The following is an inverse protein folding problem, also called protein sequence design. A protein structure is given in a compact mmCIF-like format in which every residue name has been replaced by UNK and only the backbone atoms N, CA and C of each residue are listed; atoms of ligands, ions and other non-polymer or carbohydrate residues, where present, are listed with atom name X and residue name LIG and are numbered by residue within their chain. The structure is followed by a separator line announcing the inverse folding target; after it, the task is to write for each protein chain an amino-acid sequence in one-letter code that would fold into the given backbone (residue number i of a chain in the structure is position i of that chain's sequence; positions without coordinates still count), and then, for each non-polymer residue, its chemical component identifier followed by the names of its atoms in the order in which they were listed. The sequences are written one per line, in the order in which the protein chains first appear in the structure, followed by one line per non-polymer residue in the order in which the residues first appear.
data_IF_861274743482
#
_entry.id   IF_861274743482
#
_cell.length_a   1.000
_cell.length_b   1.000
_cell.length_c   1.000
_cell.angle_alpha   90.00
_cell.angle_beta   90.00
_cell.angle_gamma   90.00
#
_symmetry.space_group_name_H-M   'P 1'
#
loop_
_entity.id
_entity.type
_entity.pdbx_description
1 polymer ?
#
# COMPACT_ATOMS: atom_id res chain seq x y z
N UNK A 1 16.82 -39.73 -11.42
CA UNK A 1 16.39 -39.49 -10.04
C UNK A 1 15.01 -38.89 -9.78
N UNK A 2 14.74 -39.39 -9.13
CA UNK A 2 13.09 -39.39 -8.65
C UNK A 2 12.96 -37.78 -7.88
N UNK A 3 12.15 -36.73 -8.08
CA UNK A 3 12.35 -36.04 -7.38
C UNK A 3 11.22 -36.06 -6.47
N UNK A 4 11.32 -36.54 -4.86
CA UNK A 4 10.63 -36.51 -3.78
C UNK A 4 10.79 -35.17 -3.07
N UNK A 5 9.87 -34.81 -3.03
CA UNK A 5 9.35 -33.48 -2.22
C UNK A 5 8.41 -32.36 -1.98
N UNK A 6 7.48 -33.21 -1.66
CA UNK A 6 5.89 -33.35 -0.37
C UNK A 6 5.29 -31.58 -0.91
N UNK A 7 4.29 -31.59 -1.40
CA UNK A 7 2.76 -30.25 -1.17
C UNK A 7 2.28 -30.48 0.40
N UNK A 8 3.69 -30.18 1.44
CA UNK A 8 3.10 -29.18 2.48
C UNK A 8 4.66 -28.60 3.23
N UNK A 9 3.91 -27.22 3.94
CA UNK A 9 5.48 -26.82 4.78
C UNK A 9 4.66 -26.74 6.27
N UNK A 10 5.84 -27.39 6.97
CA UNK A 10 5.30 -27.18 8.36
C UNK A 10 5.95 -25.84 8.79
N UNK A 11 5.57 -25.16 9.56
CA UNK A 11 5.84 -23.99 10.39
C UNK A 11 5.92 -24.11 12.01
N UNK A 12 7.35 -23.82 12.50
CA UNK A 12 7.50 -23.89 13.69
C UNK A 12 7.95 -22.45 14.14
N UNK A 13 7.34 -21.42 15.39
CA UNK A 13 7.85 -20.46 16.14
C UNK A 13 7.43 -20.42 17.22
N UNK A 14 8.07 -19.36 17.78
CA UNK A 14 7.19 -19.53 19.45
C UNK A 14 7.63 -17.82 19.41
N UNK A 15 5.94 -17.61 20.06
CA UNK A 15 5.67 -16.48 20.52
C UNK A 15 6.34 -16.12 22.01
N UNK A 16 6.28 -14.72 21.89
CA UNK A 16 7.08 -14.53 23.66
C UNK A 16 5.92 -14.65 24.50
N UNK A 17 4.80 -14.55 24.25
CA UNK A 17 3.15 -14.51 25.23
C UNK A 17 2.67 -15.63 25.19
N UNK A 18 2.48 -16.56 23.98
CA UNK A 18 1.81 -17.53 23.90
C UNK A 18 2.77 -19.13 24.02
N UNK A 19 3.89 -19.30 23.90
CA UNK A 19 4.85 -20.32 23.66
C UNK A 19 4.71 -20.77 22.16
N UNK A 20 5.36 -22.15 22.24
CA UNK A 20 5.95 -22.25 20.88
C UNK A 20 4.64 -22.96 20.27
N UNK A 21 4.30 -22.26 18.90
CA UNK A 21 3.33 -22.94 17.80
C UNK A 21 3.93 -24.12 17.08
N UNK A 22 2.99 -24.26 16.14
CA UNK A 22 3.49 -25.46 15.12
C UNK A 22 2.01 -25.48 14.39
N UNK A 23 2.25 -25.23 12.76
CA UNK A 23 1.06 -25.16 11.85
C UNK A 23 1.78 -26.04 10.80
N UNK A 24 0.99 -26.97 9.92
CA UNK A 24 1.42 -27.50 9.00
C UNK A 24 0.14 -26.92 8.00
N UNK A 25 0.67 -26.07 6.55
CA UNK A 25 -0.12 -25.53 5.40
C UNK A 25 0.03 -26.60 4.27
N UNK A 26 -1.12 -26.98 3.85
CA UNK A 26 -0.72 -28.33 2.57
C UNK A 26 -1.93 -27.24 2.11
N UNK A 27 -1.77 -27.45 0.31
CA UNK A 27 -2.26 -27.28 -0.59
C UNK A 27 -3.68 -27.09 -0.50
N UNK A 28 -4.30 -28.25 0.02
CA UNK A 28 -5.71 -29.07 0.65
C UNK A 28 -6.21 -28.04 1.74
N UNK A 29 -5.71 -26.94 2.22
CA UNK A 29 -5.73 -26.08 3.86
C UNK A 29 -4.86 -26.70 4.90
N UNK A 30 -5.48 -26.32 6.62
CA UNK A 30 -4.35 -26.86 7.41
C UNK A 30 -4.15 -25.21 8.20
N UNK A 31 -2.89 -24.86 8.34
CA UNK A 31 -3.15 -23.75 8.89
C UNK A 31 -3.13 -22.61 7.47
N UNK A 32 -2.69 -21.50 8.76
CA UNK A 32 -2.81 -20.00 7.93
C UNK A 32 -1.42 -19.00 8.17
N UNK A 33 -0.44 -19.25 7.70
CA UNK A 33 0.41 -18.46 8.16
C UNK A 33 0.15 -16.93 7.13
N UNK A 34 -0.20 -16.03 8.40
CA UNK A 34 0.35 -14.41 7.94
C UNK A 34 1.67 -14.46 8.50
N UNK A 35 2.34 -13.10 7.92
CA UNK A 35 3.26 -12.31 7.88
C UNK A 35 3.20 -11.37 8.44
N UNK A 36 3.75 -11.21 9.97
CA UNK A 36 3.43 -9.51 10.27
C UNK A 36 3.99 -8.65 9.29
N UNK A 37 2.73 -7.52 9.12
CA UNK A 37 3.22 -6.36 7.71
C UNK A 37 4.44 -6.09 7.59
N UNK A 38 5.33 -6.34 8.41
CA UNK A 38 6.77 -5.99 8.16
C UNK A 38 7.59 -6.75 7.13
N UNK A 39 7.28 -8.27 7.84
CA UNK A 39 7.74 -9.43 7.75
C UNK A 39 7.18 -9.48 5.85
N UNK A 40 6.08 -9.13 6.13
CA UNK A 40 5.39 -9.20 4.35
C UNK A 40 5.96 -8.19 3.55
N UNK A 41 6.03 -7.36 4.15
CA UNK A 41 6.61 -6.21 2.90
C UNK A 41 8.34 -6.69 2.52
N UNK A 42 8.87 -7.18 3.75
CA UNK A 42 10.44 -7.36 3.42
C UNK A 42 10.17 -9.05 2.00
N UNK A 43 9.45 -9.80 2.21
CA UNK A 43 9.28 -10.46 1.55
C UNK A 43 8.94 -9.99 -0.01
N UNK A 44 8.10 -9.36 -0.13
CA UNK A 44 7.30 -8.73 -1.09
C UNK A 44 8.25 -7.71 -1.95
N UNK A 45 9.56 -7.42 -1.14
CA UNK A 45 10.18 -6.04 -2.12
C UNK A 45 11.53 -7.44 -2.60
N UNK A 46 12.00 -8.41 -1.48
CA UNK A 46 12.93 -9.38 -2.05
C UNK A 46 12.39 -9.92 -3.17
N UNK A 47 10.99 -10.36 -3.64
CA UNK A 47 10.74 -11.06 -4.61
C UNK A 47 10.22 -10.21 -5.60
N UNK A 48 10.22 -8.77 -5.38
CA UNK A 48 10.25 -7.84 -6.61
C UNK A 48 11.83 -8.02 -6.93
N UNK A 49 13.07 -8.43 -6.77
CA UNK A 49 13.97 -8.19 -7.02
C UNK A 49 14.69 -9.09 -7.57
N UNK A 50 13.47 -10.15 -8.05
CA UNK A 50 14.21 -11.87 -8.74
C UNK A 50 13.76 -11.59 -10.44
N UNK A 51 13.16 -10.30 -11.10
CA UNK A 51 13.25 -9.81 -12.09
C UNK A 51 14.06 -8.60 -12.49
N UNK A 52 14.98 -9.18 -13.04
CA UNK A 52 16.33 -8.32 -13.77
C UNK A 52 16.26 -7.37 -14.93
N UNK A 53 15.10 -7.65 -15.59
CA UNK A 53 14.73 -6.84 -16.61
C UNK A 53 13.89 -5.60 -16.68
N UNK A 54 13.29 -5.54 -15.22
CA UNK A 54 12.08 -4.91 -15.14
C UNK A 54 12.56 -3.51 -14.09
N UNK A 55 12.04 -2.41 -14.30
CA UNK A 55 11.86 -1.65 -13.05
C UNK A 55 11.20 -1.82 -12.22
N UNK A 56 11.01 -2.35 -11.31
CA UNK A 56 10.09 -2.39 -10.26
C UNK A 56 10.20 -1.51 -9.10
N UNK A 57 9.29 -0.91 -9.20
CA UNK A 57 8.90 0.55 -7.78
C UNK A 57 7.87 0.00 -7.17
N UNK A 58 7.87 -0.38 -6.15
CA UNK A 58 6.99 -0.01 -4.99
C UNK A 58 6.19 1.51 -4.78
N UNK A 59 5.01 1.07 -5.11
CA UNK A 59 4.04 2.20 -4.73
C UNK A 59 3.23 2.37 -3.30
N UNK A 60 3.73 3.35 -2.40
CA UNK A 60 3.32 3.48 -0.64
C UNK A 60 2.84 4.58 -0.55
N UNK A 61 1.91 4.41 0.43
CA UNK A 61 1.47 5.53 1.14
C UNK A 61 2.78 6.89 1.97
N UNK A 62 2.67 8.15 1.90
CA UNK A 62 3.42 8.61 2.94
C UNK A 62 3.84 8.19 4.58
N UNK A 63 2.50 7.19 5.05
CA UNK A 63 2.79 6.80 6.56
C UNK A 63 3.27 5.47 6.95
N UNK A 64 3.72 4.91 5.20
CA UNK A 64 4.67 3.67 5.07
C UNK A 64 6.02 3.79 5.41
N UNK A 65 6.87 5.62 5.09
CA UNK A 65 7.63 5.86 5.02
C UNK A 65 9.09 5.21 6.41
N UNK A 66 8.32 5.39 8.09
CA UNK A 66 8.93 4.96 9.24
C UNK A 66 8.81 2.99 8.67
N UNK A 67 8.19 2.62 8.38
CA UNK A 67 8.16 1.06 8.27
C UNK A 67 8.80 0.42 7.26
N UNK A 68 9.49 1.17 5.88
CA UNK A 68 10.25 0.89 5.14
C UNK A 68 11.73 1.42 5.76
N UNK A 69 11.51 1.95 6.87
CA UNK A 69 13.43 1.88 7.36
C UNK A 69 13.66 0.34 7.81
N UNK A 70 12.52 -0.36 8.98
CA UNK A 70 12.64 -1.11 9.58
C UNK A 70 13.01 -2.74 8.12
N UNK A 71 12.21 -2.27 7.11
CA UNK A 71 12.24 -2.77 6.07
C UNK A 71 13.20 -2.93 5.21
N UNK A 72 13.97 -1.70 4.75
CA UNK A 72 15.72 -1.29 4.57
C UNK A 72 16.71 -2.30 5.70
N UNK A 73 16.42 -1.44 7.08
CA UNK A 73 17.32 -2.71 7.96
C UNK A 73 17.29 -3.94 7.32
N UNK A 74 16.10 -4.82 7.25
CA UNK A 74 16.06 -6.45 7.26
C UNK A 74 16.44 -6.71 6.07
N UNK A 75 16.08 -5.50 5.16
CA UNK A 75 16.73 -6.37 3.53
C UNK A 75 18.36 -6.17 3.55
N UNK A 76 19.12 -5.07 4.40
CA UNK A 76 20.44 -5.40 4.22
C UNK A 76 20.94 -6.24 5.28
N UNK A 77 20.62 -6.74 6.02
CA UNK A 77 20.34 -7.92 7.13
C UNK A 77 20.73 -8.71 6.36
N UNK A 78 19.75 -9.18 5.00
CA UNK A 78 20.31 -10.82 4.17
C UNK A 78 20.79 -10.35 3.29
N UNK A 79 21.73 -9.17 2.95
CA UNK A 79 22.89 -9.03 2.13
C UNK A 79 22.47 -8.00 0.70
N UNK A 80 21.21 -7.24 1.01
CA UNK A 80 21.30 -6.33 -0.28
C UNK A 80 22.34 -5.12 0.60
N UNK A 81 22.74 -4.24 -0.70
CA UNK A 81 23.88 -3.43 -0.46
C UNK A 81 22.87 -1.92 -0.74
N UNK A 82 23.20 -0.90 0.01
CA UNK A 82 22.04 0.39 0.09
C UNK A 82 21.65 0.40 -2.14
N UNK A 83 22.47 0.17 -2.88
CA UNK A 83 22.39 0.50 -4.24
C UNK A 83 21.81 -0.37 -5.03
N UNK A 84 20.88 -1.44 -4.33
CA UNK A 84 19.99 -2.77 -3.98
C UNK A 84 19.16 -3.01 -3.62
N UNK A 85 18.94 -1.78 -2.97
CA UNK A 85 17.54 -1.92 -2.22
C UNK A 85 16.11 -1.23 -3.42
N UNK A 86 14.90 -1.91 -3.33
CA UNK A 86 14.23 -1.51 -3.84
C UNK A 86 13.70 0.10 -4.17
N UNK A 87 13.45 0.21 -5.47
CA UNK A 87 13.16 1.88 -6.08
C UNK A 87 11.57 2.11 -5.27
N UNK A 88 11.05 3.21 -4.35
CA UNK A 88 10.00 3.28 -3.65
C UNK A 88 9.13 4.83 -3.90
N UNK A 89 8.01 4.96 -4.05
CA UNK A 89 7.62 6.04 -4.72
C UNK A 89 6.41 6.18 -3.12
N UNK A 90 6.30 7.20 -2.48
CA UNK A 90 5.39 7.38 -1.49
C UNK A 90 4.75 8.74 -1.89
N UNK A 91 3.44 7.97 -2.24
CA UNK A 91 2.42 9.30 -2.53
C UNK A 91 1.72 9.79 -1.25
N UNK A 92 1.14 11.01 -1.24
CA UNK A 92 0.36 12.28 -0.41
C UNK A 92 -0.54 11.28 0.59
N UNK A 93 -0.75 11.78 1.49
CA UNK A 93 -1.74 10.84 2.84
C UNK A 93 -2.57 11.89 2.67
N UNK A 94 -4.00 11.11 2.84
CA UNK A 94 -4.99 11.49 2.36
C UNK A 94 -5.39 11.45 4.32
N UNK A 95 -5.84 12.81 4.80
CA UNK A 95 -6.11 12.82 6.32
C UNK A 95 -7.64 13.48 6.06
N UNK A 96 -8.12 13.14 7.47
CA UNK A 96 -9.35 14.03 7.80
C UNK A 96 -9.01 15.25 8.28
N UNK A 97 -10.23 16.25 8.56
CA UNK A 97 -10.05 17.59 8.68
C UNK A 97 -9.04 17.76 9.97
N UNK A 98 -8.98 17.07 10.47
CA UNK A 98 -8.44 16.88 12.27
C UNK A 98 -6.91 16.78 11.55
N UNK A 99 -6.27 16.32 10.31
CA UNK A 99 -5.10 15.91 10.06
C UNK A 99 -4.49 14.70 10.08
N UNK A 100 -5.63 13.83 11.11
CA UNK A 100 -5.04 12.32 11.29
C UNK A 100 -5.75 11.67 10.19
N UNK A 101 -4.49 10.46 9.87
CA UNK A 101 -4.93 9.48 8.63
C UNK A 101 -6.68 9.05 8.58
N UNK A 102 -6.80 9.73 7.21
CA UNK A 102 -8.14 8.87 7.13
C UNK A 102 -7.70 7.52 7.03
N UNK A 103 -8.80 6.57 8.21
CA UNK A 103 -9.09 5.35 8.44
C UNK A 103 -10.28 4.69 7.61
N UNK A 104 -9.46 4.17 6.43
CA UNK A 104 -11.38 3.70 5.76
C UNK A 104 -12.10 2.19 7.11
N UNK A 105 -11.31 1.52 7.36
CA UNK A 105 -11.56 0.50 8.37
C UNK A 105 -12.63 1.08 9.40
N UNK A 106 -12.17 1.75 10.25
CA UNK A 106 -13.03 2.95 11.16
C UNK A 106 -14.12 3.41 10.83
N UNK A 107 -13.84 4.05 9.21
CA UNK A 107 -14.78 4.56 8.74
C UNK A 107 -16.41 3.54 8.43
N UNK A 108 -15.57 1.94 8.12
CA UNK A 108 -16.47 0.92 7.53
C UNK A 108 -16.94 0.09 9.12
N UNK A 109 -16.43 0.41 10.05
CA UNK A 109 -16.56 -0.44 11.21
C UNK A 109 -17.98 0.56 11.94
N UNK A 110 -18.08 1.92 11.62
CA UNK A 110 -19.01 2.44 12.16
C UNK A 110 -18.58 3.60 13.20
N UNK A 111 -17.10 3.46 13.80
CA UNK A 111 -16.22 4.15 14.46
C UNK A 111 -15.67 5.04 13.94
N UNK A 112 -15.65 5.93 12.93
CA UNK A 112 -15.13 6.92 12.34
C UNK A 112 -16.67 7.51 11.46
N UNK A 113 -16.67 8.93 11.44
CA UNK A 113 -17.70 9.40 10.19
C UNK A 113 -16.88 9.60 9.00
N UNK A 114 -17.68 10.04 8.49
CA UNK A 114 -17.26 9.84 6.96
C UNK A 114 -16.39 11.48 6.91
N UNK A 115 -15.57 12.00 6.55
CA UNK A 115 -14.75 13.32 6.39
C UNK A 115 -15.56 14.58 5.81
N UNK A 116 -15.76 15.01 6.33
CA UNK A 116 -16.56 16.19 5.11
C UNK A 116 -15.98 16.24 3.78
N UNK A 117 -16.67 16.92 2.63
CA UNK A 117 -16.35 16.22 1.55
C UNK A 117 -15.97 15.36 0.99
N UNK A 118 -16.14 14.46 1.98
CA UNK A 118 -15.52 12.62 1.45
C UNK A 118 -17.24 12.17 0.20
N UNK A 119 -16.71 11.71 -0.78
CA UNK A 119 -17.64 11.39 -2.04
C UNK A 119 -17.96 9.73 -1.86
N UNK A 120 -19.12 9.50 -1.76
CA UNK A 120 -19.18 7.83 -1.65
C UNK A 120 -18.09 6.74 -2.68
N UNK A 121 -17.92 7.27 -3.66
CA UNK A 121 -16.63 6.94 -4.31
C UNK A 121 -15.31 6.19 -4.25
N UNK A 122 -15.03 7.47 -2.71
CA UNK A 122 -13.93 6.99 -2.45
C UNK A 122 -13.67 5.93 -1.70
N UNK A 123 -15.09 4.99 -1.02
CA UNK A 123 -14.89 4.17 -0.27
C UNK A 123 -15.16 3.16 -0.92
N UNK A 124 -16.10 3.39 -2.37
CA UNK A 124 -16.29 2.32 -3.10
C UNK A 124 -16.63 2.95 -4.79
N UNK A 125 -15.55 2.80 -5.50
CA UNK A 125 -15.03 3.66 -6.94
C UNK A 125 -15.96 2.75 -8.00
N UNK A 126 -16.97 1.99 -7.87
CA UNK A 126 -18.80 1.44 -8.36
C UNK A 126 -19.75 2.80 -7.99
N UNK A 127 -19.10 3.66 -7.47
CA UNK A 127 -20.35 4.93 -6.92
C UNK A 127 -19.94 6.34 -7.77
N UNK A 128 -19.03 5.97 -8.49
CA UNK A 128 -19.05 6.94 -9.20
C UNK A 128 -19.60 7.60 -9.97
N UNK A 129 -20.32 8.71 -10.01
CA UNK A 129 -21.83 9.32 -10.73
C UNK A 129 -21.22 9.38 -11.97
N UNK A 130 -20.11 9.43 -12.89
CA UNK A 130 -19.86 9.65 -14.59
C UNK A 130 -19.40 8.10 -14.80
N UNK A 131 -18.62 8.32 -16.04
CA UNK A 131 -18.44 6.59 -16.35
C UNK A 131 -16.89 6.20 -15.94
N UNK A 132 -16.71 5.02 -16.52
CA UNK A 132 -15.42 4.75 -15.54
C UNK A 132 -14.36 4.95 -16.58
N UNK A 133 -14.49 5.22 -17.74
CA UNK A 133 -13.37 6.40 -19.19
C UNK A 133 -13.31 7.44 -18.43
N UNK A 134 -14.12 8.33 -17.65
CA UNK A 134 -14.19 9.65 -17.05
C UNK A 134 -13.35 9.70 -15.93
N UNK A 135 -13.91 8.40 -14.89
CA UNK A 135 -13.24 8.15 -13.58
C UNK A 135 -11.66 8.23 -13.93
N UNK A 136 -11.14 7.03 -14.70
CA UNK A 136 -9.71 6.78 -15.17
C UNK A 136 -9.05 8.28 -15.71
N UNK A 137 -9.74 8.92 -16.42
CA UNK A 137 -8.90 10.01 -16.73
C UNK A 137 -8.94 11.38 -15.73
N UNK A 138 -9.85 11.21 -14.76
CA UNK A 138 -9.68 12.18 -13.84
C UNK A 138 -8.87 11.84 -12.74
N UNK A 139 -8.42 10.37 -12.77
CA UNK A 139 -7.56 9.89 -11.64
C UNK A 139 -6.27 10.20 -12.14
N UNK A 140 -6.28 9.90 -13.86
CA UNK A 140 -4.86 10.28 -14.33
C UNK A 140 -4.61 11.63 -14.49
N UNK A 141 -5.38 12.40 -14.62
CA UNK A 141 -4.95 14.17 -14.34
C UNK A 141 -4.49 14.39 -12.95
N UNK A 142 -5.00 13.78 -12.16
CA UNK A 142 -4.95 14.07 -10.36
C UNK A 142 -3.28 13.60 -10.75
N UNK A 143 -2.69 11.87 -11.01
CA UNK A 143 -1.94 11.80 -10.58
C UNK A 143 -0.64 12.70 -11.43
N UNK A 144 -1.14 13.23 -12.32
CA UNK A 144 -0.11 13.99 -13.28
C UNK A 144 0.05 15.32 -12.78
N UNK A 145 -1.21 15.72 -11.88
CA UNK A 145 -0.85 16.73 -11.21
C UNK A 145 -0.07 16.97 -9.71
N UNK A 146 -0.31 15.89 -9.27
CA UNK A 146 0.45 15.78 -7.92
C UNK A 146 1.90 15.15 -8.62
N UNK A 147 2.72 14.84 -9.31
CA UNK A 147 3.67 14.58 -9.88
C UNK A 147 4.24 15.89 -11.07
N UNK A 148 3.26 17.08 -11.41
CA UNK A 148 4.00 18.13 -11.53
C UNK A 148 4.77 19.26 -11.10
N UNK A 149 5.04 19.16 -9.39
CA UNK A 149 5.67 19.79 -9.08
C UNK A 149 5.45 19.02 -7.83
N UNK A 150 6.67 19.02 -6.72
CA UNK A 150 7.26 18.60 -5.54
C UNK A 150 6.28 18.77 -4.57
N UNK A 151 6.07 20.29 -4.42
CA UNK A 151 5.01 20.71 -3.53
C UNK A 151 3.67 20.73 -3.27
N UNK A 152 3.32 19.87 -4.73
CA UNK A 152 1.91 18.94 -5.06
C UNK A 152 2.00 17.39 -4.51
N UNK A 153 3.45 16.60 -4.55
CA UNK A 153 3.88 15.45 -4.24
C UNK A 153 4.32 15.49 -2.65
N UNK A 154 4.43 16.61 -2.31
CA UNK A 154 5.14 16.43 -1.04
C UNK A 154 4.39 16.73 0.27
N UNK A 155 3.16 16.46 -0.01
CA UNK A 155 2.30 17.33 0.67
C UNK A 155 0.53 16.13 1.52
N UNK A 156 0.22 16.38 2.31
CA UNK A 156 -1.10 15.97 2.78
C UNK A 156 -1.98 16.08 1.70
N UNK A 157 -3.59 15.60 1.50
CA UNK A 157 -4.47 15.83 1.27
C UNK A 157 -5.75 15.32 1.50
N UNK A 158 -6.91 16.58 1.78
CA UNK A 158 -8.10 15.80 2.55
C UNK A 158 -8.98 15.28 1.47
N UNK A 159 -9.79 14.95 2.05
CA UNK A 159 -10.45 14.21 1.43
C UNK A 159 -11.40 15.28 0.31
N UNK A 160 -12.15 16.35 1.11
CA UNK A 160 -13.07 17.67 0.46
C UNK A 160 -11.89 18.17 -0.60
N UNK A 161 -10.94 18.06 -0.59
CA UNK A 161 -9.71 18.64 -1.42
C UNK A 161 -9.35 17.48 -2.43
N UNK A 162 -9.59 16.56 -2.22
CA UNK A 162 -9.48 15.31 -3.68
C UNK A 162 -10.75 15.60 -4.17
N UNK A 163 -11.84 15.60 -3.74
CA UNK A 163 -13.12 15.92 -4.26
C UNK A 163 -12.79 16.77 -5.19
N UNK A 164 -12.62 17.90 -4.82
CA UNK A 164 -12.58 19.36 -5.62
C UNK A 164 -11.61 18.98 -6.83
N UNK A 165 -10.47 18.59 -6.63
CA UNK A 165 -9.40 18.23 -7.59
C UNK A 165 -10.02 17.18 -9.02
N UNK A 166 -10.38 16.33 -8.19
CA UNK A 166 -10.85 14.70 -9.24
C UNK A 166 -12.43 15.98 -10.17
N UNK A 167 -13.06 16.80 -9.81
CA UNK A 167 -14.41 17.79 -10.16
C UNK A 167 -13.77 18.50 -11.25
N UNK A 168 -12.28 18.81 -11.81
CA UNK A 168 -11.74 19.63 -12.51
C UNK A 168 -11.91 19.33 -13.46
N UNK A 169 -11.65 19.98 -14.68
CA UNK A 169 -11.63 19.85 -15.91
C UNK A 169 -10.14 19.23 -16.33
N UNK A 170 -10.32 17.86 -17.63
CA UNK A 170 -9.14 17.86 -17.72
C UNK A 170 -7.91 18.98 -18.29
N UNK A 171 -6.94 18.53 -17.65
CA UNK A 171 -6.13 20.04 -18.22
C UNK A 171 -6.24 21.47 -17.48
N UNK A 172 -6.79 21.58 -16.57
CA UNK A 172 -7.32 22.85 -15.73
C UNK A 172 -5.98 22.80 -14.96
N UNK A 173 -5.08 24.33 -15.18
CA UNK A 173 -3.77 24.45 -14.68
C UNK A 173 -3.77 24.43 -13.02
N UNK A 174 -3.11 23.72 -12.33
CA UNK A 174 -2.90 23.35 -11.03
C UNK A 174 -2.59 25.52 -10.32
N UNK A 175 -3.64 25.87 -9.41
CA UNK A 175 -3.33 26.89 -9.30
C UNK A 175 -2.89 26.34 -7.56
#
# INVERSE_FOLDING_TARGET
MEVAGRGFARVSAVCLHHGPYTATITPAGGGYLDLATVYRNMVKELAALAEADVLQVMVKGTDWMPGSLLVDGALQAVGLTRGRLPARLYCPMIVAETGAKLSKSLIRSGEAALPAGAEPWMLDTRKWPGTVGEFADRLLNLAGLLLSHPRHFFRSYSAAELSRLMSLPAGSPAT
#
